data_IF_283536493746
#
_entry.id   IF_283536493746
#
_cell.length_a   1.000
_cell.length_b   1.000
_cell.length_c   1.000
_cell.angle_alpha   90.00
_cell.angle_beta   90.00
_cell.angle_gamma   90.00
#
_symmetry.space_group_name_H-M   'P 1'
#
loop_
_entity.id
_entity.type
_entity.pdbx_description
1 polymer ?
#
# COMPACT_ATOMS: atom_id res chain seq x y z
N UNK A 1 2.14 20.43 13.29
CA UNK A 1 2.73 18.97 13.26
C UNK A 1 4.27 19.58 12.84
N UNK A 2 5.31 19.05 13.12
CA UNK A 2 6.94 19.97 12.97
C UNK A 2 6.90 19.11 11.62
N UNK A 3 7.85 19.34 10.55
CA UNK A 3 8.40 18.95 9.13
C UNK A 3 9.43 17.73 9.34
N UNK A 4 10.22 18.22 10.99
CA UNK A 4 10.87 16.81 10.90
C UNK A 4 10.35 15.55 11.77
N UNK A 5 9.24 15.78 11.97
CA UNK A 5 8.18 14.64 12.10
C UNK A 5 7.42 14.37 10.94
N UNK A 6 7.01 14.97 10.37
CA UNK A 6 6.80 14.41 8.90
C UNK A 6 7.75 13.78 8.31
N UNK A 7 8.63 14.20 8.07
CA UNK A 7 9.95 13.22 7.10
C UNK A 7 10.50 12.08 8.01
N UNK A 8 10.42 11.84 9.62
CA UNK A 8 10.17 11.16 10.00
C UNK A 8 9.04 9.83 9.88
N UNK A 9 7.89 10.05 9.63
CA UNK A 9 6.94 9.07 9.20
C UNK A 9 6.97 8.73 8.04
N UNK A 10 7.19 9.31 7.42
CA UNK A 10 7.42 8.82 5.61
C UNK A 10 9.12 7.90 5.57
N UNK A 11 9.67 8.25 6.22
CA UNK A 11 10.91 7.28 6.13
C UNK A 11 10.66 5.95 6.95
N UNK A 12 9.51 6.04 8.03
CA UNK A 12 9.30 5.14 8.55
C UNK A 12 8.37 3.83 8.03
N UNK A 13 7.66 4.95 6.81
CA UNK A 13 6.16 3.83 6.23
C UNK A 13 6.87 3.27 4.93
N UNK A 14 8.06 3.87 4.15
CA UNK A 14 8.74 3.79 3.33
C UNK A 14 9.88 2.11 3.38
N UNK A 15 10.14 2.86 4.96
CA UNK A 15 10.82 1.41 5.64
C UNK A 15 9.90 0.28 5.48
N UNK A 16 8.88 0.88 6.54
CA UNK A 16 7.64 -0.36 6.50
C UNK A 16 7.09 -0.88 5.33
N UNK A 17 6.80 -0.66 3.96
CA UNK A 17 6.78 -0.95 2.58
C UNK A 17 8.24 -1.85 2.58
N UNK A 18 8.93 -1.48 2.16
CA UNK A 18 10.21 -1.91 1.79
C UNK A 18 10.44 -3.49 2.35
N UNK A 19 10.09 -3.61 3.58
CA UNK A 19 10.26 -4.77 4.30
C UNK A 19 9.22 -5.55 4.19
N UNK A 20 8.01 -5.43 3.51
CA UNK A 20 6.53 -6.36 4.14
C UNK A 20 6.34 -6.87 3.13
N UNK A 21 6.37 -5.40 1.69
CA UNK A 21 5.79 -5.55 0.63
C UNK A 21 6.74 -5.94 -0.43
N UNK A 22 6.02 -7.20 -0.74
CA UNK A 22 6.96 -6.93 -2.76
C UNK A 22 6.16 -5.94 -3.82
N UNK A 23 6.65 -5.59 -4.88
CA UNK A 23 6.86 -4.20 -5.59
C UNK A 23 5.56 -4.95 -6.42
N UNK A 24 4.36 -3.94 -6.35
CA UNK A 24 3.45 -4.03 -7.06
C UNK A 24 3.08 -4.92 -8.41
N UNK A 25 4.21 -4.38 -9.10
CA UNK A 25 4.30 -5.18 -10.41
C UNK A 25 4.80 -6.44 -10.49
N UNK A 26 5.67 -6.96 -8.96
CA UNK A 26 6.51 -8.61 -9.03
C UNK A 26 5.16 -9.54 -8.43
N UNK A 27 3.89 -8.75 -7.86
CA UNK A 27 3.18 -9.25 -7.64
C UNK A 27 2.65 -10.40 -8.26
N UNK A 28 2.39 -11.77 -8.59
CA UNK A 28 1.71 -12.76 -8.92
C UNK A 28 0.53 -13.73 -8.45
N UNK A 29 0.31 -13.24 -7.03
CA UNK A 29 -0.72 -13.86 -6.34
C UNK A 29 -1.94 -12.72 -5.66
N UNK A 30 -3.26 -13.15 -6.30
CA UNK A 30 -4.34 -12.14 -5.64
C UNK A 30 -4.11 -12.07 -4.55
N UNK A 31 -4.29 -13.21 -3.36
CA UNK A 31 -4.42 -13.28 -2.19
C UNK A 31 -3.22 -12.35 -1.30
N UNK A 32 -2.05 -12.69 -2.25
CA UNK A 32 -0.99 -11.82 -1.42
C UNK A 32 -1.47 -9.80 -1.31
N UNK A 33 -2.08 -9.98 -3.10
CA UNK A 33 -2.37 -8.53 -2.93
C UNK A 33 -3.43 -7.91 -1.79
N UNK A 34 -4.40 -8.65 -2.48
CA UNK A 34 -5.37 -8.99 -0.99
C UNK A 34 -4.94 -8.28 0.11
N UNK A 35 -3.89 -8.98 0.86
CA UNK A 35 -3.27 -8.68 1.95
C UNK A 35 -2.74 -7.66 2.15
N UNK A 36 -1.79 -7.30 1.13
CA UNK A 36 -1.01 -5.96 0.76
C UNK A 36 -1.96 -4.87 1.02
N UNK A 37 -2.80 -4.70 0.61
CA UNK A 37 -4.00 -3.84 0.48
C UNK A 37 -4.93 -3.35 1.65
N UNK A 38 -4.98 -4.74 2.82
CA UNK A 38 -5.58 -4.42 3.85
C UNK A 38 -4.53 -4.08 4.65
N UNK A 39 -3.27 -4.67 5.13
CA UNK A 39 -2.33 -4.15 5.78
C UNK A 39 -1.87 -2.81 5.62
N UNK A 40 -2.32 -2.66 4.15
CA UNK A 40 -1.75 -0.99 4.03
C UNK A 40 -2.93 0.50 4.59
N UNK A 41 -4.17 -0.04 4.23
CA UNK A 41 -5.23 0.42 5.02
C UNK A 41 -5.12 0.82 6.57
N UNK A 42 -4.88 -0.65 6.79
CA UNK A 42 -4.71 -0.51 8.46
C UNK A 42 -3.47 0.71 8.55
N UNK A 43 -2.16 0.31 8.52
CA UNK A 43 -1.67 1.53 8.22
C UNK A 43 -1.36 3.03 8.09
N UNK A 44 -2.23 3.32 6.98
CA UNK A 44 -3.21 4.49 6.75
C UNK A 44 -3.77 4.83 8.03
N UNK A 45 -4.45 4.22 8.60
CA UNK A 45 -5.41 4.63 9.49
C UNK A 45 -5.29 4.68 10.61
N UNK A 46 -3.91 4.24 10.77
CA UNK A 46 -3.21 4.22 11.91
C UNK A 46 -2.26 5.39 12.06
N UNK A 47 -1.68 6.09 11.09
CA UNK A 47 -1.16 7.33 10.71
C UNK A 47 -1.86 8.34 10.55
N UNK A 48 -3.03 8.16 9.68
CA UNK A 48 -4.36 9.42 9.98
C UNK A 48 -4.59 9.44 11.69
N UNK A 49 -5.00 8.25 12.25
CA UNK A 49 -5.41 8.59 13.54
C UNK A 49 -4.43 8.83 14.74
N UNK A 50 -3.20 8.74 14.93
CA UNK A 50 -2.19 8.73 15.27
C UNK A 50 -1.49 10.49 15.56
N UNK A 51 -1.56 10.45 13.73
CA UNK A 51 -0.65 11.92 13.43
C UNK A 51 -1.36 12.65 12.46
N UNK A 52 -2.65 12.24 12.35
CA UNK A 52 -3.55 13.34 11.43
C UNK A 52 -2.57 13.28 10.31
N UNK A 53 -1.82 12.66 9.64
CA UNK A 53 -0.88 12.82 8.63
C UNK A 53 -0.67 11.34 8.14
N UNK A 54 -0.90 11.29 6.64
CA UNK A 54 -0.55 10.48 5.92
C UNK A 54 0.62 10.62 4.69
N UNK A 55 1.61 10.08 4.79
CA UNK A 55 2.52 9.77 3.57
C UNK A 55 2.06 9.64 2.42
N UNK A 56 2.04 10.65 1.29
CA UNK A 56 1.63 10.85 0.10
C UNK A 56 1.59 9.76 -0.83
N UNK A 57 2.87 9.17 -0.71
CA UNK A 57 2.95 7.83 -1.36
C UNK A 57 2.41 6.54 -1.03
N UNK A 58 1.46 6.64 0.13
CA UNK A 58 1.06 5.72 0.78
C UNK A 58 -0.34 5.31 0.12
N UNK A 59 -1.31 6.15 -0.33
CA UNK A 59 -2.08 6.52 -1.38
C UNK A 59 -1.92 6.12 -3.24
N UNK A 60 -0.76 6.47 -3.22
CA UNK A 60 0.01 6.06 -4.93
C UNK A 60 -0.36 4.60 -4.25
N UNK A 61 0.69 4.16 -3.53
CA UNK A 61 0.88 2.91 -3.76
C UNK A 61 -0.11 1.54 -3.36
N UNK A 62 -1.19 2.13 -2.44
CA UNK A 62 -2.55 1.76 -2.69
C UNK A 62 -3.09 1.24 -3.85
N UNK A 63 -3.20 2.48 -4.27
CA UNK A 63 -3.60 2.25 -6.04
C UNK A 63 -3.15 1.72 -6.90
N UNK A 64 -1.77 2.01 -6.68
CA UNK A 64 -0.74 0.44 -7.27
C UNK A 64 -1.63 -0.68 -7.61
N UNK A 65 -1.60 -1.37 -6.02
CA UNK A 65 -1.84 -2.89 -5.50
C UNK A 65 -3.46 -2.81 -6.73
N UNK A 66 -4.24 -1.91 -5.75
CA UNK A 66 -5.46 -1.75 -6.39
C UNK A 66 -5.60 -2.21 -8.41
N UNK A 67 -4.76 -1.55 -8.74
CA UNK A 67 -4.28 -1.67 -10.32
C UNK A 67 -3.93 -2.78 -10.42
N UNK A 68 -3.35 -3.68 -9.74
CA UNK A 68 -2.91 -5.26 -10.01
C UNK A 68 -3.72 -6.15 -9.68
N UNK A 69 -4.32 -5.90 -8.58
CA UNK A 69 -5.73 -6.66 -7.97
C UNK A 69 -7.05 -6.61 -9.40
N UNK A 70 -6.88 -5.47 -10.01
CA UNK A 70 -7.97 -5.97 -10.66
C UNK A 70 -7.92 -6.03 -12.48
N UNK A 71 -6.54 -6.16 -12.78
CA UNK A 71 -5.82 -6.65 -13.80
C UNK A 71 -5.72 -8.55 -13.59
N UNK A 72 -5.63 -8.28 -12.61
CA UNK A 72 -5.53 -9.80 -12.25
C UNK A 72 -7.33 -10.71 -12.36
N UNK A 73 -7.89 -10.13 -11.67
CA UNK A 73 -9.03 -10.09 -11.89
C UNK A 73 -9.73 -10.56 -13.29
N UNK A 74 -9.51 -9.66 -14.16
CA UNK A 74 -9.87 -9.56 -15.44
C UNK A 74 -9.13 -10.83 -16.18
N UNK A 75 -8.02 -10.97 -15.97
CA UNK A 75 -7.91 -12.49 -16.58
C UNK A 75 -8.01 -13.83 -16.23
N UNK A 76 -8.52 -13.47 -15.02
CA UNK A 76 -9.70 -14.88 -14.86
C UNK A 76 -10.51 -15.00 -15.64
N UNK A 77 -11.36 -13.63 -15.52
CA UNK A 77 -12.34 -13.64 -16.79
C UNK A 77 -12.62 -14.32 -18.09
N UNK A 78 -11.05 -14.14 -18.84
CA UNK A 78 -10.95 -14.28 -19.84
C UNK A 78 -10.78 -15.98 -20.83
N UNK A 79 -11.15 -16.98 -19.93
CA UNK A 79 -10.79 -18.25 -20.02
C UNK A 79 -12.71 -18.85 -19.65
N UNK A 80 -13.66 -17.91 -19.83
CA UNK A 80 -15.15 -18.60 -19.82
C UNK A 80 -15.58 -18.55 -20.88
#
# INVERSE_FOLDING_TARGET
MSEHLRTQIDQEFELFTRRNFESPTSCRNLDQIRFYVHELCLKIDELESRFHYVPHNAFTLLAQYNACQNNMSHVDFRDL
#
